data_IF_322459995323
#
_entry.id   IF_322459995323
#
_cell.length_a   1.000
_cell.length_b   1.000
_cell.length_c   1.000
_cell.angle_alpha   90.00
_cell.angle_beta   90.00
_cell.angle_gamma   90.00
#
_symmetry.space_group_name_H-M   'P 1'
#
loop_
_entity.id
_entity.type
_entity.pdbx_description
1 polymer ?
#
# COMPACT_ATOMS: atom_id res chain seq x y z
N UNK A 1 -56.30 47.75 2.27
CA UNK A 1 -54.89 47.42 1.86
C UNK A 1 -54.70 45.89 2.21
N UNK A 2 -54.76 45.27 1.35
CA UNK A 2 -54.89 43.52 1.47
C UNK A 2 -53.06 43.11 1.51
N UNK A 3 -53.07 42.54 2.68
CA UNK A 3 -51.95 42.01 2.70
C UNK A 3 -51.95 40.54 2.16
N UNK A 4 -50.83 40.80 1.30
CA UNK A 4 -50.44 39.63 0.67
C UNK A 4 -49.65 38.39 2.06
N UNK A 5 -50.09 37.12 1.77
CA UNK A 5 -49.56 36.56 2.88
C UNK A 5 -48.42 35.62 1.97
N UNK A 6 -47.15 35.60 2.40
CA UNK A 6 -46.28 34.91 1.35
C UNK A 6 -46.88 33.22 1.56
N UNK A 7 -46.58 32.56 0.44
CA UNK A 7 -47.02 30.90 0.49
C UNK A 7 -45.93 30.62 1.54
N UNK A 8 -46.76 29.55 2.16
CA UNK A 8 -45.67 28.53 3.48
C UNK A 8 -45.08 27.81 3.16
N UNK A 9 -44.57 27.70 1.44
CA UNK A 9 -43.64 26.92 0.84
C UNK A 9 -43.07 27.53 -0.34
N UNK A 10 -41.53 27.64 0.33
CA UNK A 10 -40.83 28.63 -1.20
C UNK A 10 -40.33 26.93 -2.37
N UNK A 11 -40.77 27.29 -3.33
CA UNK A 11 -40.08 26.41 -4.49
C UNK A 11 -38.48 26.00 -4.37
N UNK A 12 -38.82 24.77 -4.02
CA UNK A 12 -36.87 24.38 -3.97
C UNK A 12 -35.69 25.74 -4.92
N UNK A 13 -34.81 26.11 -4.88
CA UNK A 13 -34.27 26.68 -5.17
C UNK A 13 -33.47 25.94 -6.54
N UNK A 14 -33.96 26.35 -8.10
CA UNK A 14 -33.05 26.19 -8.88
C UNK A 14 -32.02 26.86 -9.05
N UNK A 15 -30.72 26.21 -9.52
CA UNK A 15 -30.18 25.34 -9.57
C UNK A 15 -30.03 24.36 -8.70
N UNK A 16 -30.38 23.14 -8.94
CA UNK A 16 -30.26 21.68 -8.20
C UNK A 16 -28.80 21.48 -8.28
N UNK A 17 -28.10 22.11 -6.61
CA UNK A 17 -26.20 21.43 -6.74
C UNK A 17 -26.87 20.23 -5.89
N UNK A 18 -27.43 19.43 -5.87
CA UNK A 18 -27.34 17.61 -5.75
C UNK A 18 -26.25 17.12 -5.91
N UNK A 19 -26.06 17.82 -7.30
CA UNK A 19 -24.49 16.38 -7.76
C UNK A 19 -23.24 16.71 -7.55
N UNK A 20 -23.32 18.20 -6.72
CA UNK A 20 -21.93 18.26 -6.06
C UNK A 20 -22.00 18.21 -4.48
N UNK A 21 -23.12 18.00 -3.71
CA UNK A 21 -23.19 17.68 -2.48
C UNK A 21 -22.45 16.34 -2.30
N UNK A 22 -21.60 16.69 -1.27
CA UNK A 22 -21.12 15.89 -0.38
C UNK A 22 -21.63 14.40 -0.09
N UNK A 23 -21.06 13.19 -0.42
CA UNK A 23 -22.11 12.03 0.10
C UNK A 23 -21.64 12.14 1.34
N UNK A 24 -23.08 10.87 2.29
CA UNK A 24 -22.97 11.13 3.49
C UNK A 24 -22.47 9.58 4.35
N UNK A 25 -22.68 8.40 3.08
CA UNK A 25 -21.91 7.37 3.36
C UNK A 25 -20.66 7.37 3.52
N UNK A 26 -19.90 6.49 4.64
CA UNK A 26 -18.60 6.85 4.55
C UNK A 26 -17.64 5.79 3.05
N UNK A 27 -18.53 4.89 2.69
CA UNK A 27 -17.58 4.57 1.40
C UNK A 27 -17.54 5.32 0.28
N UNK A 28 -19.12 5.82 0.18
CA UNK A 28 -19.12 7.04 -1.01
C UNK A 28 -18.26 8.63 -0.84
N UNK A 29 -17.61 8.39 0.46
CA UNK A 29 -16.72 9.62 0.36
C UNK A 29 -15.93 9.24 0.19
N UNK A 30 -14.94 8.18 0.77
CA UNK A 30 -13.84 7.49 -0.01
C UNK A 30 -13.53 7.67 -1.22
N UNK A 31 -14.35 6.96 -1.85
CA UNK A 31 -14.27 7.39 -3.52
C UNK A 31 -14.68 8.49 -3.93
N UNK A 32 -15.67 9.37 -3.47
CA UNK A 32 -16.00 10.65 -4.23
C UNK A 32 -14.45 11.47 -3.60
N UNK A 33 -13.50 11.57 -2.53
CA UNK A 33 -12.65 12.14 -2.26
C UNK A 33 -11.69 11.66 -3.61
N UNK A 34 -11.49 9.85 -3.75
CA UNK A 34 -10.44 9.54 -4.98
C UNK A 34 -10.68 9.77 -6.09
N UNK A 35 -12.24 10.46 -6.21
CA UNK A 35 -12.25 10.89 -7.87
C UNK A 35 -12.25 12.08 -7.80
N UNK A 36 -12.17 13.46 -6.75
CA UNK A 36 -11.67 14.52 -6.61
C UNK A 36 -10.39 14.83 -6.55
N UNK A 37 -9.63 13.80 -6.30
CA UNK A 37 -8.20 13.70 -5.99
C UNK A 37 -7.87 14.09 -7.53
N UNK A 38 -8.43 12.89 -8.50
CA UNK A 38 -8.50 12.45 -9.38
C UNK A 38 -8.27 13.49 -10.38
N UNK A 39 -9.96 14.28 -10.46
CA UNK A 39 -10.41 14.86 -11.01
C UNK A 39 -9.32 16.38 -10.49
N UNK A 40 -8.91 16.81 -9.91
CA UNK A 40 -7.81 18.01 -9.44
C UNK A 40 -6.20 17.74 -10.00
N UNK A 41 -5.79 16.70 -9.84
CA UNK A 41 -4.76 16.41 -10.90
C UNK A 41 -3.97 16.22 -12.31
N UNK A 42 -5.16 16.15 -12.95
CA UNK A 42 -5.50 16.29 -14.63
C UNK A 42 -5.98 17.71 -14.98
N UNK A 43 -6.91 18.03 -14.32
CA UNK A 43 -7.58 19.04 -14.89
C UNK A 43 -8.38 18.39 -15.73
N UNK A 44 -9.16 17.38 -15.14
CA UNK A 44 -10.19 16.89 -15.92
C UNK A 44 -11.37 17.05 -16.69
N UNK A 45 -11.38 18.34 -16.38
CA UNK A 45 -12.72 19.40 -16.68
C UNK A 45 -12.41 19.91 -17.71
N UNK A 46 -11.58 19.52 -18.57
CA UNK A 46 -11.27 20.57 -19.71
C UNK A 46 -11.22 19.29 -21.23
N UNK A 47 -11.31 18.06 -20.62
CA UNK A 47 -10.51 17.14 -21.70
C UNK A 47 -12.22 16.34 -22.04
N UNK A 48 -12.71 15.97 -23.15
CA UNK A 48 -13.75 14.87 -23.68
C UNK A 48 -13.73 13.90 -22.86
N UNK A 49 -15.32 13.45 -22.95
CA UNK A 49 -15.77 12.58 -22.21
C UNK A 49 -14.94 10.78 -22.49
N UNK A 50 -14.64 10.97 -23.89
CA UNK A 50 -13.90 9.62 -24.24
C UNK A 50 -12.07 9.88 -23.78
N UNK A 51 -11.71 10.79 -23.59
CA UNK A 51 -10.53 10.85 -23.44
C UNK A 51 -9.81 10.81 -22.12
N UNK A 52 -10.90 11.40 -21.05
CA UNK A 52 -10.51 10.99 -19.80
C UNK A 52 -10.44 9.42 -19.51
N UNK A 53 -11.32 8.57 -20.00
CA UNK A 53 -11.49 7.10 -19.46
C UNK A 53 -10.06 6.69 -20.15
N UNK A 54 -9.25 7.39 -21.45
CA UNK A 54 -7.94 6.80 -21.74
C UNK A 54 -6.85 7.43 -20.85
N UNK A 55 -6.74 8.02 -20.34
CA UNK A 55 -5.84 9.07 -19.43
C UNK A 55 -6.08 8.26 -18.19
N UNK A 56 -7.09 7.98 -17.69
CA UNK A 56 -7.34 6.94 -16.38
C UNK A 56 -7.06 5.66 -16.48
N UNK A 57 -6.89 4.99 -17.91
CA UNK A 57 -6.37 3.59 -17.85
C UNK A 57 -5.62 3.54 -17.86
N UNK A 58 -4.39 4.72 -18.47
CA UNK A 58 -3.11 4.61 -18.99
C UNK A 58 -2.60 4.78 -17.59
N UNK A 59 -2.93 6.22 -16.37
CA UNK A 59 -2.58 6.05 -15.06
C UNK A 59 -2.60 5.05 -14.40
N UNK A 60 -3.94 4.27 -14.56
CA UNK A 60 -3.93 3.15 -13.22
C UNK A 60 -2.96 1.71 -13.98
N UNK A 61 -2.57 1.98 -15.02
CA UNK A 61 -2.23 0.68 -15.74
C UNK A 61 -0.20 1.24 -15.08
N UNK A 62 0.41 2.30 -15.35
CA UNK A 62 1.22 2.68 -14.60
C UNK A 62 1.64 2.87 -13.35
N UNK A 63 0.29 3.58 -12.57
CA UNK A 63 0.54 3.60 -10.99
C UNK A 63 0.38 1.98 -10.54
N UNK A 64 -0.39 0.64 -11.35
CA UNK A 64 -0.35 -0.56 -10.93
C UNK A 64 1.21 -0.98 -10.89
N UNK A 65 1.36 -0.80 -12.42
CA UNK A 65 3.08 -1.30 -12.23
C UNK A 65 4.28 -0.50 -11.69
N UNK A 66 4.49 1.01 -11.32
CA UNK A 66 4.79 1.24 -10.52
C UNK A 66 4.32 0.44 -8.92
N UNK A 67 3.14 0.13 -8.46
CA UNK A 67 3.00 -0.28 -7.17
C UNK A 67 3.86 -2.07 -7.12
N UNK A 68 3.81 -2.86 -8.17
CA UNK A 68 4.09 -4.13 -8.68
C UNK A 68 6.05 -3.34 -8.16
N UNK A 69 6.34 -3.12 -9.33
CA UNK A 69 8.08 -2.63 -8.85
C UNK A 69 8.51 -2.32 -7.57
N UNK A 70 7.03 -1.13 -6.82
CA UNK A 70 7.32 -0.81 -5.62
C UNK A 70 7.70 -2.13 -4.71
N UNK A 71 6.54 -2.89 -4.83
CA UNK A 71 6.30 -4.16 -3.64
C UNK A 71 7.47 -5.29 -4.19
N UNK A 72 8.36 -5.46 -5.33
CA UNK A 72 8.73 -6.48 -5.50
C UNK A 72 10.70 -5.96 -5.20
N UNK A 73 10.94 -4.68 -5.63
CA UNK A 73 11.99 -4.09 -5.23
C UNK A 73 12.37 -3.40 -4.01
N UNK A 74 11.56 -3.05 -3.50
CA UNK A 74 11.35 -2.66 -1.89
C UNK A 74 11.70 -3.21 -0.26
N UNK A 75 11.40 -4.59 -0.79
CA UNK A 75 11.52 -5.36 0.52
C UNK A 75 13.07 -6.21 -0.04
N UNK A 76 13.78 -6.44 -1.25
CA UNK A 76 15.03 -6.54 -1.77
C UNK A 76 15.86 -5.06 -0.78
N UNK A 77 16.01 -4.33 -1.14
CA UNK A 77 16.99 -2.39 -0.34
C UNK A 77 16.24 -2.75 1.48
N UNK A 78 15.07 -3.05 1.66
CA UNK A 78 14.79 -2.81 2.76
C UNK A 78 15.98 -4.14 3.85
N UNK A 79 16.18 -5.40 3.04
CA UNK A 79 17.40 -6.19 3.62
C UNK A 79 18.46 -5.90 3.87
N UNK A 80 19.47 -4.94 2.66
CA UNK A 80 20.47 -4.88 2.74
C UNK A 80 20.49 -3.59 3.78
N UNK A 81 19.62 -3.01 3.61
CA UNK A 81 19.73 -1.01 4.41
C UNK A 81 19.98 -2.19 6.29
N UNK A 82 18.98 -2.36 6.54
CA UNK A 82 19.09 -3.43 7.51
C UNK A 82 19.61 -4.32 8.19
N UNK A 83 20.53 -5.15 7.52
CA UNK A 83 22.32 -5.84 7.21
C UNK A 83 22.80 -4.57 7.51
N UNK A 84 23.30 -3.44 7.37
CA UNK A 84 24.08 -2.51 7.52
C UNK A 84 23.51 -1.45 8.76
N UNK A 85 22.37 -1.42 8.98
CA UNK A 85 22.03 -0.57 9.91
C UNK A 85 22.03 -1.52 11.15
N UNK A 86 22.12 -3.16 11.31
CA UNK A 86 22.50 -3.88 12.19
C UNK A 86 24.04 -4.03 12.88
N UNK A 87 24.70 -3.37 11.74
CA UNK A 87 26.75 -3.47 11.90
C UNK A 87 26.80 -2.18 12.67
N UNK A 88 26.29 -1.10 12.64
CA UNK A 88 26.45 0.27 12.65
C UNK A 88 25.44 0.12 13.80
N UNK A 89 24.83 -0.29 14.65
CA UNK A 89 24.34 -0.33 15.66
C UNK A 89 24.45 -1.26 16.76
N UNK A 90 25.21 -2.61 16.54
CA UNK A 90 25.58 -3.36 17.34
C UNK A 90 27.07 -3.55 17.03
N UNK A 91 27.93 -3.03 16.19
CA UNK A 91 29.82 -2.60 16.66
C UNK A 91 30.30 -3.76 16.10
N UNK A 92 30.08 -5.13 16.21
CA UNK A 92 30.97 -5.46 15.65
C UNK A 92 30.69 -7.98 15.94
N UNK A 93 29.28 -8.25 15.81
CA UNK A 93 29.77 -9.28 15.27
C UNK A 93 28.39 -9.80 14.55
N UNK A 94 28.45 -10.47 13.33
CA UNK A 94 27.35 -11.07 12.22
C UNK A 94 26.92 -12.01 12.98
N UNK A 95 28.19 -13.21 13.47
CA UNK A 95 27.73 -14.41 13.46
C UNK A 95 26.46 -14.32 15.16
N UNK A 96 25.52 -13.75 15.75
CA UNK A 96 25.09 -13.87 16.51
C UNK A 96 23.48 -13.67 15.87
N UNK A 97 23.51 -12.35 14.91
CA UNK A 97 22.54 -12.37 14.40
C UNK A 97 22.08 -12.69 13.19
N UNK A 98 22.61 -13.45 12.42
CA UNK A 98 22.39 -14.46 11.81
C UNK A 98 21.75 -16.17 12.47
N UNK A 99 22.04 -16.52 13.73
CA UNK A 99 21.18 -17.31 14.22
C UNK A 99 20.43 -17.16 14.58
N UNK A 100 20.09 -15.96 15.02
CA UNK A 100 18.76 -15.53 16.25
C UNK A 100 18.07 -15.32 14.68
N UNK A 101 18.33 -14.95 13.25
CA UNK A 101 17.26 -14.90 12.26
C UNK A 101 17.11 -16.05 11.93
N UNK A 102 18.28 -17.39 11.80
CA UNK A 102 17.83 -18.25 11.23
C UNK A 102 16.53 -19.26 12.70
N UNK A 103 16.99 -18.95 14.15
CA UNK A 103 16.06 -19.42 15.20
C UNK A 103 14.39 -18.56 14.58
N UNK A 104 14.34 -17.52 14.16
CA UNK A 104 13.01 -16.94 14.27
C UNK A 104 12.28 -17.46 12.94
N UNK A 105 13.45 -17.82 11.45
CA UNK A 105 12.78 -18.51 10.63
C UNK A 105 12.28 -19.60 10.00
N UNK A 106 12.58 -20.41 11.62
CA UNK A 106 11.81 -22.32 11.68
C UNK A 106 13.07 -22.74 10.90
N UNK A 107 14.22 -22.63 10.48
CA UNK A 107 14.63 -23.20 9.74
C UNK A 107 16.14 -23.94 9.76
N UNK A 108 16.34 -24.34 11.34
CA UNK A 108 17.59 -24.77 12.11
C UNK A 108 16.83 -26.62 12.43
N UNK A 109 16.99 -26.79 10.83
CA UNK A 109 16.28 -28.32 10.38
C UNK A 109 17.49 -28.75 11.34
N UNK A 110 17.22 -29.95 11.82
CA UNK A 110 17.81 -30.60 13.28
C UNK A 110 18.55 -31.60 12.39
N UNK A 111 20.06 -31.45 12.62
CA UNK A 111 20.89 -32.31 11.96
C UNK A 111 21.50 -32.59 13.08
N UNK A 112 21.14 -33.45 13.82
CA UNK A 112 21.45 -34.68 14.89
C UNK A 112 21.40 -35.73 14.23
N UNK A 113 22.01 -36.48 14.68
CA UNK A 113 22.39 -37.92 14.43
C UNK A 113 23.11 -38.49 13.51
N UNK A 114 24.78 -38.43 13.25
CA UNK A 114 25.25 -39.31 13.04
C UNK A 114 26.28 -39.61 14.08
N UNK A 115 26.03 -40.63 15.38
CA UNK A 115 26.54 -41.16 15.96
C UNK A 115 28.09 -41.59 16.05
N UNK A 116 29.17 -40.97 17.08
CA UNK A 116 30.22 -41.51 17.37
C UNK A 116 30.28 -43.02 17.51
N UNK A 117 30.76 -43.94 16.51
CA UNK A 117 31.14 -45.20 16.77
C UNK A 117 32.52 -45.46 16.99
N UNK A 118 32.87 -45.39 17.82
CA UNK A 118 33.87 -45.77 18.99
C UNK A 118 34.59 -47.63 17.97
N UNK A 119 35.54 -47.85 17.45
CA UNK A 119 35.74 -48.75 16.81
C UNK A 119 37.10 -49.24 17.04
N UNK A 120 37.37 -49.17 18.34
CA UNK A 120 39.34 -49.72 18.38
C UNK A 120 39.36 -51.12 17.83
N UNK A 121 40.19 -51.72 16.72
CA UNK A 121 40.96 -52.50 16.65
C UNK A 121 42.06 -52.32 15.86
N UNK A 122 43.46 -52.50 16.23
CA UNK A 122 44.82 -53.16 16.33
C UNK A 122 44.31 -54.62 15.21
N UNK A 123 45.13 -54.12 14.59
CA UNK A 123 46.03 -55.55 13.96
C UNK A 123 46.69 -54.89 12.39
N UNK A 124 48.15 -55.02 12.51
CA UNK A 124 49.23 -54.56 11.07
C UNK A 124 50.81 -54.85 11.76
#
# INVERSE_FOLDING_TARGET
MTLRRAPARLPPPKPNYSFTQRPKTRTALFWWKRRLWIESTFALTVYEPWEKVVVLTIFAILCLAMSIVLFKYLPGQFVVMRRRMIYYIWGGDLDASDRVLWKYLGLAKESRGVGSGSGRMELG
#
